data_IF_950723672755
#
_entry.id   IF_950723672755
#
_cell.length_a   1.000
_cell.length_b   1.000
_cell.length_c   1.000
_cell.angle_alpha   90.00
_cell.angle_beta   90.00
_cell.angle_gamma   90.00
#
_symmetry.space_group_name_H-M   'P 1'
#
loop_
_entity.id
_entity.type
_entity.pdbx_description
1 polymer ?
#
# COMPACT_ATOMS: atom_id res chain seq x y z
N UNK A 1 -15.32 -19.29 31.25
CA UNK A 1 -14.33 -18.25 30.65
C UNK A 1 -15.56 -17.99 29.66
N UNK A 2 -16.00 -16.49 30.07
CA UNK A 2 -16.52 -16.11 28.64
C UNK A 2 -15.82 -15.61 27.68
N UNK A 3 -16.09 -16.77 26.32
CA UNK A 3 -15.50 -16.11 25.01
C UNK A 3 -16.45 -14.66 24.32
N UNK A 4 -15.09 -13.92 24.13
CA UNK A 4 -15.48 -12.53 23.55
C UNK A 4 -15.17 -12.68 22.26
N UNK A 5 -16.59 -13.02 21.11
CA UNK A 5 -16.28 -12.86 20.05
C UNK A 5 -17.00 -11.43 19.38
N UNK A 6 -15.13 -10.95 18.60
CA UNK A 6 -15.53 -9.57 17.98
C UNK A 6 -15.45 -9.75 16.31
N UNK A 7 -16.93 -9.59 16.11
CA UNK A 7 -17.36 -10.25 14.52
C UNK A 7 -17.11 -8.85 13.84
N UNK A 8 -15.73 -8.97 12.42
CA UNK A 8 -15.44 -8.26 11.46
C UNK A 8 -15.86 -8.68 10.30
N UNK A 9 -16.51 -7.72 9.56
CA UNK A 9 -17.12 -7.91 8.26
C UNK A 9 -16.46 -7.60 7.23
N UNK A 10 -15.88 -7.66 5.70
CA UNK A 10 -15.23 -7.37 4.78
C UNK A 10 -16.41 -7.77 3.64
N UNK A 11 -16.67 -6.57 2.65
CA UNK A 11 -17.45 -7.72 1.23
C UNK A 11 -16.38 -6.69 0.18
N UNK A 12 -16.06 -7.14 -0.51
CA UNK A 12 -15.35 -6.61 -1.55
C UNK A 12 -15.30 -7.59 -3.09
N UNK A 13 -16.01 -5.89 -3.74
CA UNK A 13 -16.36 -6.44 -5.47
C UNK A 13 -15.07 -5.98 -6.29
N UNK A 14 -14.33 -6.28 -7.04
CA UNK A 14 -13.61 -6.40 -7.82
C UNK A 14 -13.32 -6.47 -9.54
N UNK A 15 -12.75 -6.01 -10.38
CA UNK A 15 -12.64 -6.17 -11.42
C UNK A 15 -11.36 -5.88 -12.36
N UNK A 16 -10.75 -6.81 -13.12
CA UNK A 16 -9.14 -6.49 -13.36
C UNK A 16 -9.05 -6.59 -15.02
N UNK A 17 -8.87 -5.90 -15.78
CA UNK A 17 -8.68 -6.21 -17.10
C UNK A 17 -6.83 -5.96 -17.38
N UNK A 18 -6.28 -6.81 -17.88
CA UNK A 18 -5.18 -7.24 -18.77
C UNK A 18 -4.94 -7.15 -20.39
N UNK A 19 -4.13 -6.32 -21.03
CA UNK A 19 -4.36 -6.29 -22.47
C UNK A 19 -2.74 -6.36 -22.50
N UNK A 20 -2.38 -7.03 -23.17
CA UNK A 20 -0.83 -7.64 -24.11
C UNK A 20 -1.08 -7.63 -25.51
N UNK A 21 -0.30 -6.57 -25.63
CA UNK A 21 0.04 -6.68 -27.32
C UNK A 21 1.23 -6.44 -27.85
N UNK A 22 1.60 -7.46 -28.74
CA UNK A 22 2.90 -7.88 -29.25
C UNK A 22 4.12 -8.26 -28.75
N UNK A 23 3.83 -8.95 -27.00
CA UNK A 23 4.06 -9.30 -26.27
C UNK A 23 5.67 -8.35 -26.09
N UNK A 24 5.18 -6.79 -26.45
CA UNK A 24 5.91 -5.48 -26.12
C UNK A 24 5.26 -5.03 -25.18
N UNK A 25 4.07 -4.61 -24.80
CA UNK A 25 3.24 -3.70 -24.07
C UNK A 25 2.35 -4.63 -23.66
N UNK A 26 2.15 -4.13 -22.50
CA UNK A 26 1.60 -4.44 -21.39
C UNK A 26 0.20 -3.42 -20.98
N UNK A 27 -0.61 -3.61 -20.99
CA UNK A 27 -1.48 -2.77 -19.63
C UNK A 27 -2.30 -3.50 -19.15
N UNK A 28 -2.19 -2.87 -17.57
CA UNK A 28 -2.94 -3.35 -16.81
C UNK A 28 -4.21 -2.33 -15.78
N UNK A 29 -5.16 -2.61 -15.52
CA UNK A 29 -6.44 -1.80 -14.77
C UNK A 29 -7.13 -2.65 -13.77
N UNK A 30 -7.36 -2.10 -12.96
CA UNK A 30 -7.90 -2.65 -11.50
C UNK A 30 -9.35 -1.80 -11.33
N UNK A 31 -9.82 -1.97 -10.61
CA UNK A 31 -10.83 -1.64 -9.49
C UNK A 31 -11.76 -2.71 -8.67
N UNK A 32 -11.72 -1.77 -7.53
CA UNK A 32 -12.31 -2.78 -6.15
C UNK A 32 -13.00 -1.65 -5.36
N UNK A 33 -14.27 -1.99 -5.05
CA UNK A 33 -14.72 -1.64 -4.03
C UNK A 33 -14.94 -2.42 -2.40
N UNK A 34 -14.53 -1.96 -1.57
CA UNK A 34 -14.19 -2.69 -0.19
C UNK A 34 -15.18 -1.83 0.66
N UNK A 35 -16.39 -2.65 1.45
CA UNK A 35 -17.12 -2.75 2.33
C UNK A 35 -16.78 -3.07 3.87
N UNK A 36 -16.19 -1.89 4.69
CA UNK A 36 -15.93 -2.81 6.07
C UNK A 36 -17.01 -2.71 7.42
N UNK A 37 -17.07 -3.17 7.90
CA UNK A 37 -18.26 -3.19 8.71
C UNK A 37 -17.83 -2.18 10.51
N UNK A 38 -16.36 -2.26 10.20
CA UNK A 38 -15.53 -0.92 11.17
C UNK A 38 -15.78 0.26 11.57
N UNK A 39 -16.91 0.93 10.07
CA UNK A 39 -17.52 2.12 9.64
C UNK A 39 -18.66 2.43 9.49
N UNK A 40 -19.08 3.41 9.64
CA UNK A 40 -20.68 3.52 9.56
C UNK A 40 -21.18 3.13 8.38
N UNK A 41 -22.78 2.92 8.24
CA UNK A 41 -23.42 2.56 7.16
C UNK A 41 -23.25 3.73 5.87
N UNK A 42 -23.07 4.81 6.19
CA UNK A 42 -22.78 5.98 4.85
C UNK A 42 -21.08 6.20 4.95
N UNK A 43 -20.40 5.79 5.47
CA UNK A 43 -19.07 6.05 5.39
C UNK A 43 -18.04 4.52 5.03
N UNK A 44 -18.80 3.57 5.05
CA UNK A 44 -17.97 2.48 4.96
C UNK A 44 -17.57 1.59 3.20
N UNK A 45 -18.08 2.31 2.37
CA UNK A 45 -17.54 1.97 1.10
C UNK A 45 -16.36 2.54 0.71
N UNK A 46 -15.47 2.13 0.47
CA UNK A 46 -13.88 2.91 -0.08
C UNK A 46 -14.05 2.32 -1.74
N UNK A 47 -13.46 3.04 -3.12
CA UNK A 47 -13.10 2.74 -3.96
C UNK A 47 -12.01 2.90 -4.34
N UNK A 48 -11.21 2.04 -4.82
CA UNK A 48 -9.81 2.03 -4.86
C UNK A 48 -9.34 1.25 -6.43
N UNK A 49 -8.31 1.61 -7.54
CA UNK A 49 -8.38 1.72 -8.54
C UNK A 49 -6.72 1.01 -8.28
N UNK A 50 -6.26 0.57 -10.09
CA UNK A 50 -4.68 0.91 -10.00
C UNK A 50 -4.53 0.36 -11.54
N UNK A 51 -3.87 1.48 -12.27
CA UNK A 51 -3.68 1.32 -13.76
C UNK A 51 -2.01 1.07 -13.95
N UNK A 52 -1.40 -0.17 -14.47
CA UNK A 52 -0.15 -0.48 -15.26
C UNK A 52 0.15 -0.77 -16.08
N UNK A 53 1.15 -0.50 -16.55
CA UNK A 53 2.05 -0.46 -18.22
C UNK A 53 3.19 -0.80 -18.07
N UNK A 54 3.64 -1.82 -18.68
CA UNK A 54 4.82 -1.91 -18.83
C UNK A 54 5.17 -1.77 -20.40
N UNK A 55 6.61 -2.02 -21.11
CA UNK A 55 7.02 -1.48 -22.20
C UNK A 55 8.01 -2.55 -22.59
N UNK A 56 8.38 -3.41 -23.14
CA UNK A 56 9.21 -4.25 -23.23
C UNK A 56 10.35 -3.36 -24.87
N UNK A 57 11.22 -2.69 -24.08
CA UNK A 57 11.86 -1.52 -25.70
C UNK A 57 12.73 -2.86 -25.70
N UNK A 58 13.59 -3.76 -25.38
CA UNK A 58 14.75 -4.73 -26.14
C UNK A 58 13.83 -5.17 -27.41
N UNK A 59 12.31 -5.40 -27.67
CA UNK A 59 11.67 -5.96 -28.41
C UNK A 59 11.30 -4.48 -29.50
N UNK A 60 11.55 -4.17 -29.43
CA UNK A 60 11.70 -3.01 -30.92
C UNK A 60 12.66 -3.31 -31.36
N UNK A 61 12.08 -2.96 -32.94
CA UNK A 61 13.03 -2.95 -34.23
C UNK A 61 14.39 -2.25 -34.07
N UNK A 62 14.16 -0.38 -33.67
CA UNK A 62 15.29 0.07 -33.29
C UNK A 62 16.57 -0.22 -32.37
N UNK A 63 16.00 -1.43 -31.48
CA UNK A 63 16.91 -1.63 -30.49
C UNK A 63 17.78 -3.12 -31.47
N UNK A 64 17.11 -3.80 -32.37
CA UNK A 64 18.19 -4.43 -33.16
C UNK A 64 19.45 -4.75 -32.97
N UNK A 65 19.93 -3.90 -32.79
CA UNK A 65 21.69 -3.44 -33.29
C UNK A 65 21.90 -3.56 -31.81
N UNK A 66 20.84 -3.91 -29.86
CA UNK A 66 21.93 -4.14 -29.14
C UNK A 66 21.60 -5.67 -28.86
N UNK A 67 21.26 -5.99 -29.44
CA UNK A 67 20.61 -7.55 -28.86
C UNK A 67 21.86 -8.25 -28.08
N UNK A 68 23.20 -8.46 -29.03
CA UNK A 68 25.05 -8.72 -28.70
C UNK A 68 25.17 -8.70 -26.89
N UNK A 69 24.61 -7.40 -26.61
CA UNK A 69 24.70 -7.31 -25.24
C UNK A 69 23.73 -6.69 -24.38
N UNK A 70 22.37 -6.14 -24.56
CA UNK A 70 20.71 -6.14 -24.42
C UNK A 70 20.07 -7.87 -24.38
N UNK A 71 20.29 -8.10 -23.17
CA UNK A 71 19.12 -8.89 -22.93
C UNK A 71 18.16 -8.98 -22.86
N UNK A 72 17.09 -8.17 -22.19
CA UNK A 72 16.05 -7.34 -22.03
C UNK A 72 16.14 -5.67 -21.51
N UNK A 73 15.05 -5.07 -21.61
CA UNK A 73 14.75 -4.09 -20.97
C UNK A 73 13.53 -3.77 -21.11
N UNK A 74 13.15 -3.62 -19.99
CA UNK A 74 11.51 -3.32 -19.63
C UNK A 74 11.72 -2.13 -18.83
N UNK A 75 10.87 -0.57 -19.52
CA UNK A 75 9.78 0.40 -18.71
C UNK A 75 8.93 -0.11 -18.44
N UNK A 76 8.71 0.27 -16.64
CA UNK A 76 7.69 0.04 -15.81
C UNK A 76 6.95 1.48 -15.51
N UNK A 77 5.72 1.45 -15.47
CA UNK A 77 4.80 2.59 -14.66
C UNK A 77 3.56 2.12 -13.73
N UNK A 78 3.80 2.37 -12.54
CA UNK A 78 1.96 2.17 -12.05
C UNK A 78 1.44 3.78 -11.08
N UNK A 79 0.55 3.54 -10.91
CA UNK A 79 -0.17 4.53 -10.56
C UNK A 79 -1.68 3.73 -9.65
N UNK A 80 -1.84 4.20 -8.24
CA UNK A 80 -3.50 3.21 -7.74
C UNK A 80 -3.51 4.13 -6.51
N UNK A 81 -5.15 3.48 -5.99
CA UNK A 81 -5.21 4.04 -4.51
C UNK A 81 -5.62 2.74 -3.69
N UNK A 82 -5.50 2.89 -3.02
CA UNK A 82 -5.58 1.46 -1.91
C UNK A 82 -6.25 1.72 -0.78
N UNK A 83 -6.98 1.34 0.05
CA UNK A 83 -7.06 1.73 1.24
C UNK A 83 -6.78 0.70 2.27
N UNK A 84 -6.58 1.59 3.30
CA UNK A 84 -6.91 1.12 5.30
C UNK A 84 -8.13 1.02 5.27
N UNK A 85 -8.61 -0.01 6.49
CA UNK A 85 -9.21 0.38 7.39
C UNK A 85 -9.22 -0.08 9.03
N UNK A 86 -7.52 -0.10 9.14
CA UNK A 86 -6.73 -0.78 10.20
C UNK A 86 -7.21 0.39 11.71
N UNK A 87 -7.74 0.61 12.47
CA UNK A 87 -7.93 1.27 13.58
C UNK A 87 -7.39 0.37 14.43
N UNK A 88 -6.80 -0.33 14.54
CA UNK A 88 -6.46 -1.50 16.01
C UNK A 88 -8.31 -1.79 17.03
N UNK A 89 -9.65 -1.07 15.87
CA UNK A 89 -10.81 -1.48 16.68
C UNK A 89 -11.75 -1.93 15.65
N UNK A 90 -12.42 -2.26 16.25
CA UNK A 90 -13.96 -3.07 14.96
C UNK A 90 -15.51 -2.04 15.85
N UNK A 91 -15.32 -0.87 16.35
CA UNK A 91 -16.58 -0.60 16.63
C UNK A 91 -16.35 0.91 16.84
N UNK A 92 -15.36 1.32 15.77
CA UNK A 92 -14.65 2.72 16.09
C UNK A 92 -16.33 4.29 15.68
N UNK A 93 -16.82 4.03 14.86
CA UNK A 93 -17.94 4.54 14.13
C UNK A 93 -19.09 4.35 15.65
N UNK A 94 -19.25 3.58 16.74
CA UNK A 94 -19.77 3.63 17.93
C UNK A 94 -19.44 4.06 19.14
N UNK A 95 -20.31 4.97 19.42
CA UNK A 95 -20.35 5.23 21.24
C UNK A 95 -20.21 3.94 22.26
N UNK A 96 -19.18 3.26 22.95
CA UNK A 96 -19.41 2.61 23.35
C UNK A 96 -18.74 2.57 25.46
N UNK A 97 -19.75 1.76 26.28
CA UNK A 97 -19.61 1.59 27.72
C UNK A 97 -18.94 0.85 27.67
N UNK A 98 -18.22 1.05 29.43
CA UNK A 98 -17.78 0.11 30.04
C UNK A 98 -18.44 0.06 31.49
N UNK A 99 -18.55 -0.64 31.85
CA UNK A 99 -19.07 -1.51 32.71
C UNK A 99 -17.60 -1.28 34.39
N UNK A 100 -17.80 -0.40 35.26
CA UNK A 100 -17.10 -0.41 36.20
C UNK A 100 -17.54 -0.35 38.00
N UNK A 101 -17.15 -0.75 38.55
CA UNK A 101 -17.82 -0.87 39.92
C UNK A 101 -17.35 0.39 40.85
N UNK A 102 -18.22 1.21 41.16
CA UNK A 102 -18.15 2.21 41.90
C UNK A 102 -18.56 2.18 43.69
N UNK A 103 -17.82 1.66 44.41
CA UNK A 103 -18.38 1.74 45.56
C UNK A 103 -19.07 0.20 45.98
N UNK A 104 -18.83 -0.43 44.92
CA UNK A 104 -19.79 -1.80 45.27
C UNK A 104 -20.51 -1.86 44.07
N UNK A 105 -21.18 -0.94 43.37
CA UNK A 105 -22.23 -0.70 42.36
C UNK A 105 -21.60 -1.09 41.29
N UNK A 106 -22.37 -1.68 40.34
CA UNK A 106 -22.26 -1.01 39.18
C UNK A 106 -22.45 -0.11 38.18
N UNK A 107 -21.50 1.12 37.51
CA UNK A 107 -21.45 2.39 37.32
C UNK A 107 -21.24 1.94 35.52
N UNK A 108 -22.05 2.70 34.31
CA UNK A 108 -21.84 2.81 33.40
C UNK A 108 -20.64 4.18 32.89
N UNK A 109 -19.43 3.81 32.34
CA UNK A 109 -19.12 4.66 32.24
C UNK A 109 -18.58 4.81 30.65
N UNK A 110 -18.39 6.43 29.85
CA UNK A 110 -18.10 6.30 28.55
C UNK A 110 -16.69 5.74 28.35
N UNK A 111 -16.82 4.61 27.34
CA UNK A 111 -15.08 4.79 26.88
C UNK A 111 -14.76 4.98 25.73
N UNK A 112 -15.29 4.95 24.69
CA UNK A 112 -15.07 5.09 23.41
C UNK A 112 -16.19 6.62 23.24
N UNK A 113 -15.93 7.72 22.29
CA UNK A 113 -16.84 8.15 21.41
C UNK A 113 -17.23 8.03 20.27
N UNK A 114 -18.21 7.91 19.75
CA UNK A 114 -18.85 7.50 18.25
C UNK A 114 -18.30 8.88 17.46
N UNK A 115 -17.91 8.09 16.05
CA UNK A 115 -16.93 9.00 15.35
C UNK A 115 -17.81 8.44 14.14
N UNK A 116 -19.24 8.21 13.17
CA UNK A 116 -19.71 8.06 12.43
C UNK A 116 -19.19 8.91 10.95
N UNK A 117 -18.53 9.52 11.13
CA UNK A 117 -17.65 10.09 10.00
C UNK A 117 -16.48 9.77 9.41
N UNK A 118 -16.08 8.84 10.48
CA UNK A 118 -14.62 7.94 10.11
C UNK A 118 -14.66 6.96 8.99
N UNK A 119 -13.89 7.43 7.77
CA UNK A 119 -13.73 6.56 6.29
C UNK A 119 -12.21 5.81 6.39
N UNK A 120 -12.56 5.23 4.95
CA UNK A 120 -11.39 4.76 4.77
C UNK A 120 -10.09 5.66 4.66
N UNK A 121 -8.94 5.39 5.39
CA UNK A 121 -7.41 6.32 4.55
C UNK A 121 -7.40 5.70 3.17
N UNK A 122 -6.85 6.36 2.56
CA UNK A 122 -6.53 6.14 0.97
C UNK A 122 -5.08 6.17 0.63
N UNK A 123 -4.24 5.34 0.38
CA UNK A 123 -2.83 5.73 0.12
C UNK A 123 -2.44 5.49 -1.76
N UNK A 124 -2.26 6.27 -2.21
CA UNK A 124 -2.16 6.84 -3.65
C UNK A 124 -0.40 6.76 -3.86
N UNK A 125 -0.57 5.48 -4.64
CA UNK A 125 0.94 5.23 -4.85
C UNK A 125 1.53 5.03 -6.53
N UNK A 126 2.53 5.84 -6.41
CA UNK A 126 3.07 6.01 -8.03
C UNK A 126 4.63 5.63 -7.84
N UNK A 127 4.69 4.60 -9.22
CA UNK A 127 5.86 4.28 -9.04
C UNK A 127 6.25 3.87 -10.72
N UNK A 128 7.36 4.38 -10.76
CA UNK A 128 8.34 4.10 -12.21
C UNK A 128 9.48 3.39 -12.22
N UNK A 129 9.58 2.61 -12.88
CA UNK A 129 10.59 1.94 -12.94
C UNK A 129 11.36 1.37 -14.37
N UNK A 130 13.01 0.87 -14.28
CA UNK A 130 13.29 0.06 -15.46
C UNK A 130 14.18 -1.55 -15.07
N UNK A 131 13.71 -2.35 -15.46
CA UNK A 131 14.33 -3.64 -15.44
C UNK A 131 15.25 -3.62 -16.58
N UNK A 132 16.59 -4.44 -16.35
CA UNK A 132 17.45 -4.92 -17.57
C UNK A 132 18.38 -6.02 -17.38
N UNK A 133 18.38 -6.90 -18.44
CA UNK A 133 19.75 -7.46 -18.14
C UNK A 133 20.67 -7.56 -19.55
N UNK A 134 21.86 -7.88 -19.06
CA UNK A 134 22.67 -7.37 -19.96
C UNK A 134 24.20 -9.14 -20.03
N UNK A 135 24.45 -8.85 -21.33
CA UNK A 135 25.16 -9.78 -21.59
C UNK A 135 24.80 -11.10 -21.49
N UNK A 136 23.75 -11.69 -21.96
CA UNK A 136 23.12 -13.20 -21.58
C UNK A 136 22.62 -12.87 -20.33
N UNK A 137 22.33 -12.27 -19.41
CA UNK A 137 21.57 -12.11 -18.09
C UNK A 137 22.78 -12.77 -17.23
N UNK A 138 23.83 -12.07 -17.59
CA UNK A 138 25.23 -12.30 -16.81
C UNK A 138 25.01 -11.26 -15.53
N UNK A 139 24.68 -9.84 -15.96
CA UNK A 139 24.37 -8.60 -14.83
C UNK A 139 22.89 -8.27 -15.28
N UNK A 140 22.24 -8.57 -13.72
CA UNK A 140 21.07 -7.59 -14.60
C UNK A 140 20.47 -6.89 -12.90
N UNK A 141 19.57 -6.03 -13.17
CA UNK A 141 19.07 -5.31 -12.14
C UNK A 141 17.78 -4.26 -12.22
N UNK A 142 17.19 -3.39 -11.08
CA UNK A 142 16.49 -2.64 -11.53
C UNK A 142 16.65 -1.50 -10.84
N UNK A 143 15.96 -0.20 -11.06
CA UNK A 143 15.82 0.98 -10.75
C UNK A 143 14.62 1.64 -10.83
N UNK A 144 14.18 2.08 -9.40
CA UNK A 144 12.40 2.42 -9.35
C UNK A 144 12.09 3.75 -8.71
N UNK A 145 12.03 4.76 -8.58
CA UNK A 145 11.35 5.53 -8.44
C UNK A 145 9.75 5.45 -8.06
N UNK A 146 9.67 5.74 -6.75
CA UNK A 146 8.76 5.84 -6.10
C UNK A 146 7.91 7.06 -4.97
N UNK A 147 6.84 7.28 -5.07
CA UNK A 147 6.26 7.94 -4.26
C UNK A 147 4.84 7.18 -3.65
N UNK A 148 4.85 7.13 -2.18
CA UNK A 148 3.40 7.25 -1.63
C UNK A 148 3.43 8.21 -1.12
N UNK A 149 1.62 8.28 -0.86
CA UNK A 149 1.02 9.76 -0.40
C UNK A 149 -0.09 8.65 0.42
N UNK A 150 -0.56 8.99 1.35
CA UNK A 150 -1.50 8.73 2.95
C UNK A 150 -2.36 10.17 2.67
N UNK A 151 -3.27 9.69 3.04
CA UNK A 151 -4.35 10.72 2.92
C UNK A 151 -5.37 10.31 4.26
N UNK A 152 -6.22 11.00 4.81
CA UNK A 152 -7.59 10.81 5.66
C UNK A 152 -6.36 9.73 6.79
N UNK A 153 -5.56 9.35 7.45
CA UNK A 153 -5.01 8.91 8.38
C UNK A 153 -5.85 8.49 8.91
N UNK A 154 -5.83 7.28 9.86
CA UNK A 154 -6.99 6.81 10.46
C UNK A 154 -6.30 7.01 12.22
N UNK A 155 -6.47 7.66 12.69
CA UNK A 155 -5.54 8.38 14.11
C UNK A 155 -6.51 8.80 14.97
N UNK A 156 -6.07 8.49 16.77
CA UNK A 156 -7.04 8.00 17.44
C UNK A 156 -6.13 9.22 18.38
N UNK A 157 -6.70 10.89 18.48
CA UNK A 157 -6.33 11.86 18.60
C UNK A 157 -6.14 11.64 20.06
N UNK A 158 -5.70 11.89 21.18
CA UNK A 158 -5.66 12.52 22.35
C UNK A 158 -6.78 13.69 22.80
N UNK A 159 -7.30 13.83 23.61
CA UNK A 159 -8.42 14.70 24.34
C UNK A 159 -8.44 14.93 25.75
N UNK A 160 -8.96 16.34 25.84
CA UNK A 160 -8.89 16.28 27.30
C UNK A 160 -9.76 15.36 28.16
N UNK A 161 -9.00 14.99 29.22
CA UNK A 161 -9.90 14.33 30.09
C UNK A 161 -11.19 14.59 30.57
N UNK A 162 -11.63 16.23 30.58
CA UNK A 162 -12.33 16.82 31.36
C UNK A 162 -14.06 16.43 30.15
N UNK A 163 -13.54 16.24 29.13
CA UNK A 163 -14.66 15.85 28.07
C UNK A 163 -15.41 14.41 28.64
N UNK A 164 -14.55 13.57 29.34
CA UNK A 164 -15.05 11.96 29.84
C UNK A 164 -14.40 11.26 28.68
N UNK A 165 -13.54 10.90 27.61
CA UNK A 165 -12.95 10.19 27.19
C UNK A 165 -11.48 10.32 26.81
N UNK A 166 -10.42 9.24 26.53
CA UNK A 166 -9.16 9.64 26.78
C UNK A 166 -8.48 10.19 25.54
N UNK A 167 -9.32 9.29 23.99
CA UNK A 167 -8.49 9.81 22.80
C UNK A 167 -10.49 9.48 21.65
N UNK A 168 -10.45 10.31 20.42
CA UNK A 168 -11.29 10.69 19.30
C UNK A 168 -10.65 9.67 18.22
N UNK A 169 -11.12 8.31 17.57
CA UNK A 169 -11.14 8.31 16.69
C UNK A 169 -10.83 9.21 15.40
N UNK A 170 -10.65 9.63 14.58
CA UNK A 170 -10.82 10.40 13.36
C UNK A 170 -10.02 10.23 12.21
N UNK A 171 -9.79 10.85 10.99
CA UNK A 171 -9.08 11.20 9.91
C UNK A 171 -8.60 12.31 9.77
N UNK A 172 -7.25 12.13 9.92
CA UNK A 172 -6.50 13.50 10.09
C UNK A 172 -5.12 13.03 9.50
N UNK A 173 -4.70 14.51 8.90
CA UNK A 173 -3.12 14.32 8.30
C UNK A 173 -3.07 13.61 6.88
N UNK A 174 -1.36 13.80 6.61
CA UNK A 174 -1.52 12.93 5.73
C UNK A 174 0.00 12.81 5.68
N UNK A 175 0.90 12.03 4.83
CA UNK A 175 1.99 11.41 4.75
C UNK A 175 2.69 11.14 3.48
N UNK A 176 3.52 11.91 3.24
CA UNK A 176 4.11 11.37 1.64
C UNK A 176 5.88 11.04 2.24
N UNK A 177 5.90 9.61 1.12
CA UNK A 177 7.16 9.06 0.95
C UNK A 177 8.02 9.02 -0.62
N UNK A 178 8.90 9.64 -0.42
CA UNK A 178 9.35 9.46 -1.45
C UNK A 178 10.37 8.65 -1.91
N UNK A 179 11.14 8.16 -2.99
CA UNK A 179 12.49 7.40 -2.71
C UNK A 179 13.01 6.68 -3.79
N UNK A 180 13.88 5.97 -3.84
CA UNK A 180 14.63 5.44 -4.81
C UNK A 180 15.01 3.94 -4.25
N UNK A 181 14.79 2.86 -5.43
CA UNK A 181 15.21 1.83 -5.27
C UNK A 181 15.59 1.25 -6.16
N UNK A 182 17.71 0.57 -5.75
CA UNK A 182 18.51 0.06 -6.67
C UNK A 182 18.56 -1.46 -6.44
N UNK A 183 18.60 -2.56 -7.33
CA UNK A 183 18.58 -3.56 -7.33
C UNK A 183 20.00 -4.44 -8.24
N UNK A 184 20.82 -4.66 -8.51
CA UNK A 184 22.15 -4.73 -8.99
C UNK A 184 22.41 -6.55 -8.57
N UNK A 185 22.10 -7.15 -9.57
CA UNK A 185 22.56 -8.81 -9.64
C UNK A 185 23.90 -9.31 -10.94
N UNK A 186 24.72 -9.57 -10.70
CA UNK A 186 25.77 -10.39 -11.19
C UNK A 186 26.62 -11.49 -11.17
N UNK A 187 26.72 -12.34 -12.19
CA UNK A 187 27.83 -13.89 -12.14
C UNK A 187 28.93 -13.26 -12.61
N UNK A 188 29.99 -12.85 -11.32
CA UNK A 188 30.95 -12.52 -12.36
C UNK A 188 31.92 -13.75 -12.64
N UNK A 189 31.83 -15.21 -11.83
CA UNK A 189 32.64 -16.47 -12.24
C UNK A 189 31.44 -17.29 -12.79
N UNK A 190 31.44 -17.92 -13.96
CA UNK A 190 30.77 -18.94 -14.28
C UNK A 190 31.86 -19.57 -14.89
N UNK A 191 32.70 -20.62 -14.24
CA UNK A 191 33.97 -21.26 -15.23
C UNK A 191 34.16 -23.03 -14.60
N UNK A 192 34.23 -23.72 -15.27
CA UNK A 192 34.73 -24.94 -14.61
C UNK A 192 34.31 -25.27 -13.37
N UNK A 193 32.96 -25.55 -13.29
CA UNK A 193 32.12 -25.94 -12.64
C UNK A 193 31.82 -24.69 -10.87
N UNK A 194 32.88 -23.97 -11.02
CA UNK A 194 32.50 -22.53 -10.21
C UNK A 194 31.60 -21.55 -10.70
N UNK A 195 30.80 -21.15 -9.65
CA UNK A 195 29.95 -19.92 -9.98
C UNK A 195 29.91 -18.87 -8.87
N UNK A 196 30.14 -18.23 -8.91
CA UNK A 196 30.23 -16.90 -8.07
C UNK A 196 29.47 -15.87 -8.24
N UNK A 197 28.41 -14.90 -7.49
CA UNK A 197 27.49 -14.24 -8.15
C UNK A 197 27.16 -13.26 -7.06
N UNK A 198 27.06 -11.66 -7.27
CA UNK A 198 27.05 -10.74 -6.10
C UNK A 198 25.65 -10.23 -6.77
N UNK A 199 25.35 -9.80 -5.45
CA UNK A 199 24.24 -9.01 -5.23
C UNK A 199 24.02 -8.11 -4.32
N UNK A 200 23.63 -6.22 -5.20
CA UNK A 200 23.66 -5.46 -4.11
C UNK A 200 21.91 -4.83 -4.15
N UNK A 201 21.63 -4.34 -2.83
CA UNK A 201 20.41 -3.88 -2.58
C UNK A 201 20.80 -2.19 -2.65
N UNK A 202 20.18 -1.30 -2.75
CA UNK A 202 19.88 0.06 -2.32
C UNK A 202 18.62 0.83 -2.06
N UNK A 203 18.32 1.07 -1.06
CA UNK A 203 17.23 2.20 -0.86
C UNK A 203 17.51 3.06 -0.27
N UNK A 204 16.70 4.60 -0.73
CA UNK A 204 16.82 5.55 -0.04
C UNK A 204 15.54 6.30 -0.27
N UNK A 205 14.68 6.44 0.80
CA UNK A 205 13.54 7.01 1.30
C UNK A 205 13.65 8.20 1.39
N UNK A 206 12.33 9.21 1.68
CA UNK A 206 12.31 10.53 2.32
C UNK A 206 11.02 10.38 3.01
N UNK A 207 10.93 10.66 3.90
CA UNK A 207 9.16 10.94 4.80
C UNK A 207 9.03 12.32 5.20
N UNK A 208 7.81 12.97 4.39
CA UNK A 208 7.38 14.03 5.57
C UNK A 208 5.75 14.22 5.58
N UNK A 209 5.11 14.19 6.67
CA UNK A 209 4.29 15.20 7.19
C UNK A 209 4.04 15.99 6.31
N UNK A 210 2.69 16.20 5.36
CA UNK A 210 2.51 17.00 4.16
C UNK A 210 0.86 17.87 5.10
N UNK A 211 0.21 17.07 5.93
CA UNK A 211 -0.93 17.71 6.24
C UNK A 211 -1.09 17.24 7.77
N UNK A 212 -1.95 17.76 9.13
CA UNK A 212 -1.70 17.64 10.91
C UNK A 212 -3.28 18.63 10.88
#
# INVERSE_FOLDING_TARGET
>A
AASLSTPSRLMSYFGRVQYEYDDRYLLTASIRRDGSSRFAPETRWGNFWSLGTSWRVDREEFMASTSDWLSALTLKMSYGAQGNDNLGTYYASKGLYTIVSNLGENALVSDRMATPNLKWETNLNFNVGIDFSLFNNRFSGSFDFFTRRSKDLLYSRPIAPSLGYGSIDENVGALKNTGIEMVLNGTIINQNGWVWKLGMNLTHYKNKVTDL
#
